data_IF_622163367440
#
_entry.id   IF_622163367440
#
_cell.length_a   1.000
_cell.length_b   1.000
_cell.length_c   1.000
_cell.angle_alpha   90.00
_cell.angle_beta   90.00
_cell.angle_gamma   90.00
#
_symmetry.space_group_name_H-M   'P 1'
#
loop_
_entity.id
_entity.type
_entity.pdbx_description
1 polymer ?
#
# COMPACT_ATOMS: atom_id res chain seq x y z
N UNK A 1 0.60 -4.13 13.73
CA UNK A 1 -0.56 -3.07 13.55
C UNK A 1 -1.10 -3.06 12.36
N UNK A 2 -1.93 -3.12 11.69
CA UNK A 2 -2.55 -2.96 10.48
C UNK A 2 -2.32 -1.35 9.88
N UNK A 3 -1.92 -1.28 9.19
CA UNK A 3 -1.87 -0.16 8.45
C UNK A 3 -2.33 0.34 6.78
N UNK A 4 -3.04 1.12 6.48
CA UNK A 4 -3.27 1.09 5.05
C UNK A 4 -2.26 2.36 4.57
N UNK A 5 -1.77 2.30 3.38
CA UNK A 5 -1.34 3.55 2.81
C UNK A 5 -1.90 3.88 1.61
N UNK A 6 -2.37 4.57 1.47
CA UNK A 6 -2.92 5.52 -0.11
C UNK A 6 -1.76 6.00 -0.62
N UNK A 7 -1.77 5.27 -1.61
CA UNK A 7 -0.69 6.30 -2.48
C UNK A 7 0.69 5.17 -2.90
N UNK A 8 1.14 4.29 -3.74
CA UNK A 8 2.37 3.80 -3.96
C UNK A 8 3.46 4.59 -4.28
N UNK A 9 3.27 5.67 -4.36
CA UNK A 9 4.27 6.92 -4.71
C UNK A 9 5.64 6.82 -4.13
N UNK A 10 6.94 7.50 -4.03
CA UNK A 10 8.12 7.39 -3.48
C UNK A 10 8.00 7.12 -2.03
N UNK A 11 7.56 8.13 -1.14
CA UNK A 11 7.06 8.25 -0.17
C UNK A 11 6.26 7.72 0.54
N UNK A 12 5.65 6.99 0.05
CA UNK A 12 4.53 6.21 0.28
C UNK A 12 5.23 4.45 0.49
N UNK A 13 5.62 4.45 -0.60
CA UNK A 13 6.91 2.63 -0.75
C UNK A 13 7.86 2.61 0.64
N UNK A 14 8.56 3.61 0.13
CA UNK A 14 9.48 3.85 1.06
C UNK A 14 9.30 3.94 2.75
N UNK A 15 7.96 4.62 3.16
CA UNK A 15 7.55 4.09 4.65
C UNK A 15 7.10 2.78 4.98
N UNK A 16 6.64 2.40 3.66
CA UNK A 16 5.58 1.08 3.86
C UNK A 16 6.79 0.00 4.04
N UNK A 17 7.81 0.29 3.39
CA UNK A 17 9.00 -1.26 3.59
C UNK A 17 9.90 -0.42 4.81
N UNK A 18 9.72 0.56 5.58
CA UNK A 18 10.08 0.55 6.99
C UNK A 18 9.46 0.02 7.42
N UNK A 19 8.23 0.28 7.20
CA UNK A 19 7.05 -0.01 8.36
C UNK A 19 7.06 -1.79 8.44
N UNK A 20 7.26 -2.20 7.13
CA UNK A 20 7.08 -4.31 6.70
C UNK A 20 8.35 -4.75 8.06
N UNK A 21 9.84 -4.24 7.79
CA UNK A 21 10.58 -4.30 8.93
C UNK A 21 10.66 -4.09 10.13
N UNK A 22 9.57 -3.33 10.63
CA UNK A 22 9.06 -3.20 12.04
C UNK A 22 7.79 -4.28 11.97
N UNK A 23 7.50 -4.93 11.47
CA UNK A 23 6.46 -5.94 11.45
C UNK A 23 5.57 -5.62 11.50
N UNK A 24 5.08 -4.26 10.98
CA UNK A 24 3.44 -4.29 11.22
C UNK A 24 2.99 -4.87 9.63
N UNK A 25 1.64 -5.15 9.65
CA UNK A 25 0.85 -5.56 8.04
C UNK A 25 0.69 -4.08 7.19
N UNK A 26 1.67 -4.03 6.28
CA UNK A 26 0.54 -3.04 5.41
C UNK A 26 0.09 -3.09 4.09
N UNK A 27 -0.67 -2.78 3.84
CA UNK A 27 -2.02 -2.46 2.72
C UNK A 27 -1.93 -1.12 2.35
N UNK A 28 -1.22 -1.34 0.69
CA UNK A 28 -1.24 -0.12 -0.36
C UNK A 28 -2.74 -0.43 -0.82
N UNK A 29 -2.97 1.18 -1.33
CA UNK A 29 -4.26 1.24 -2.12
C UNK A 29 -3.52 2.24 -2.92
N UNK A 30 -4.32 1.98 -4.65
CA UNK A 30 -4.41 2.80 -5.20
C UNK A 30 -4.49 2.85 -6.78
N UNK A 31 -5.23 3.64 -7.36
CA UNK A 31 -5.73 3.09 -8.44
C UNK A 31 -5.07 2.93 -9.86
N UNK A 32 -3.78 3.03 -9.50
CA UNK A 32 -2.67 2.38 -10.78
C UNK A 32 -2.22 0.90 -10.30
N UNK A 33 -3.09 0.41 -11.32
CA UNK A 33 -2.41 -1.41 -11.17
C UNK A 33 -0.91 -1.82 -10.94
N UNK A 34 -0.20 -1.01 -11.98
CA UNK A 34 1.39 -1.09 -12.57
C UNK A 34 2.05 -1.16 -11.14
N UNK A 35 1.22 0.26 -10.72
CA UNK A 35 2.16 0.89 -9.25
C UNK A 35 2.36 -0.45 -7.99
N UNK A 36 1.07 -0.73 -7.99
CA UNK A 36 0.52 -2.18 -6.82
C UNK A 36 1.31 -3.13 -7.70
N UNK A 37 1.58 -3.46 -8.48
CA UNK A 37 2.34 -4.74 -9.48
C UNK A 37 3.74 -4.23 -8.69
N UNK A 38 4.08 -2.93 -9.10
CA UNK A 38 5.36 -3.03 -8.67
C UNK A 38 5.89 -2.89 -7.30
N UNK A 39 5.03 -2.54 -6.33
CA UNK A 39 5.49 -2.66 -4.84
C UNK A 39 5.07 -3.75 -4.10
N UNK A 40 4.37 -4.78 -4.89
CA UNK A 40 4.46 -6.30 -4.73
C UNK A 40 5.59 -6.98 -4.92
N UNK A 41 6.39 -6.63 -5.68
CA UNK A 41 7.58 -7.34 -6.57
C UNK A 41 8.79 -6.82 -5.24
N UNK A 42 8.58 -5.72 -4.59
CA UNK A 42 9.62 -4.96 -3.97
C UNK A 42 9.57 -5.55 -2.14
N UNK A 43 8.28 -5.26 -1.73
CA UNK A 43 7.74 -5.44 -0.20
C UNK A 43 7.01 -6.50 -0.46
N UNK A 44 6.88 -7.02 0.79
CA UNK A 44 5.73 -8.06 1.14
C UNK A 44 4.43 -7.48 1.81
N UNK A 45 3.87 -7.18 0.90
CA UNK A 45 2.44 -6.24 1.47
C UNK A 45 1.52 -6.66 0.58
N UNK A 46 0.36 -6.59 1.40
CA UNK A 46 -1.32 -6.47 0.16
C UNK A 46 -1.08 -5.68 -0.07
N UNK A 47 -2.24 -5.17 -1.43
CA UNK A 47 -2.33 -4.13 -2.30
C UNK A 47 -4.00 -4.32 -2.43
N UNK A 48 -4.96 -3.50 -2.76
CA UNK A 48 -5.98 -2.92 -2.85
C UNK A 48 -6.10 -2.02 -4.14
N UNK A 49 -6.92 -2.21 -5.14
CA UNK A 49 -7.04 -1.09 -6.31
C UNK A 49 -7.77 -0.54 -5.92
N UNK A 50 -8.08 0.79 -6.30
CA UNK A 50 -9.23 1.72 -5.72
C UNK A 50 -8.83 2.80 -4.87
N UNK A 51 -9.31 3.82 -4.58
CA UNK A 51 -9.75 4.71 -3.97
C UNK A 51 -10.62 4.76 -2.71
N UNK A 52 -9.94 5.42 -1.88
CA UNK A 52 -10.69 5.71 -0.15
C UNK A 52 -11.87 5.65 -0.64
N UNK A 53 -12.47 6.60 -0.88
CA UNK A 53 -14.06 6.84 -1.17
C UNK A 53 -14.33 5.85 -1.57
N UNK A 54 -14.15 4.89 -2.62
CA UNK A 54 -14.73 3.79 -2.89
C UNK A 54 -14.53 2.44 -2.04
N UNK A 55 -13.80 2.52 -1.04
CA UNK A 55 -13.66 1.33 0.38
C UNK A 55 -14.40 1.76 1.23
N UNK A 56 -14.51 2.95 1.31
CA UNK A 56 -14.86 3.17 2.63
C UNK A 56 -16.58 4.01 2.27
N UNK A 57 -17.34 3.77 1.67
CA UNK A 57 -18.22 4.14 1.53
C UNK A 57 -19.20 5.18 2.59
N UNK A 58 -19.92 5.96 2.46
CA UNK A 58 -20.49 6.77 3.49
C UNK A 58 -22.16 6.66 3.25
#
# INVERSE_FOLDING_TARGET
>A
MNIIIAGCGKVGTTLGEQLVRERHEVTFIDTAPELLKKVMGMIDVQVIEGNLYRIFPH
#
